data_IF_118783459055
#
_entry.id   IF_118783459055
#
_cell.length_a   1.000
_cell.length_b   1.000
_cell.length_c   1.000
_cell.angle_alpha   90.00
_cell.angle_beta   90.00
_cell.angle_gamma   90.00
#
_symmetry.space_group_name_H-M   'P 1'
#
loop_
_entity.id
_entity.type
_entity.pdbx_description
1 polymer ?
#
# COMPACT_ATOMS: atom_id res chain seq x y z
N UNK A 1 5.60 11.18 -7.34
CA UNK A 1 5.62 11.58 -6.05
C UNK A 1 3.85 11.10 -5.51
N UNK A 2 3.59 9.88 -5.45
CA UNK A 2 2.13 9.38 -5.11
C UNK A 2 2.01 9.55 -3.44
N UNK A 3 0.86 10.35 -3.56
CA UNK A 3 0.18 10.49 -2.18
C UNK A 3 -0.99 9.89 -1.70
N UNK A 4 -0.77 9.01 -0.45
CA UNK A 4 -1.45 7.62 -0.11
C UNK A 4 -1.83 7.76 1.04
N UNK A 5 -3.33 8.29 1.47
CA UNK A 5 -3.89 8.45 2.70
C UNK A 5 -4.79 6.98 3.55
N UNK A 6 -4.08 6.90 4.43
CA UNK A 6 -5.04 5.47 4.68
C UNK A 6 -5.78 5.82 6.01
N UNK A 7 -6.58 5.83 6.17
CA UNK A 7 -7.79 5.97 7.91
C UNK A 7 -8.50 4.54 8.37
N UNK A 8 -8.76 4.34 9.62
CA UNK A 8 -9.78 3.55 10.15
C UNK A 8 -11.25 4.05 9.79
N UNK A 9 -12.12 3.76 9.63
CA UNK A 9 -13.31 3.22 9.36
C UNK A 9 -14.07 2.53 10.16
N UNK A 10 -15.45 3.04 10.47
CA UNK A 10 -15.95 2.53 11.70
C UNK A 10 -17.60 1.69 10.75
N UNK A 11 -17.52 2.01 9.38
CA UNK A 11 -18.87 1.96 8.59
C UNK A 11 -18.47 1.80 7.18
N UNK A 12 -17.64 0.69 6.76
CA UNK A 12 -17.57 0.51 5.13
C UNK A 12 -18.64 1.09 4.49
N UNK A 13 -20.02 0.42 4.45
CA UNK A 13 -21.13 0.38 3.72
C UNK A 13 -21.32 2.02 3.87
N UNK A 14 -21.27 2.79 4.69
CA UNK A 14 -21.49 3.93 4.93
C UNK A 14 -20.44 5.17 4.10
N UNK A 15 -19.05 4.40 4.21
CA UNK A 15 -18.09 5.12 3.45
C UNK A 15 -18.45 5.47 2.16
N UNK A 16 -18.79 3.95 1.35
CA UNK A 16 -19.32 3.30 0.40
C UNK A 16 -20.14 4.31 -0.43
N UNK A 17 -21.34 4.13 0.52
CA UNK A 17 -22.56 5.46 0.11
C UNK A 17 -22.35 6.68 -0.08
N UNK A 18 -20.99 7.73 0.19
CA UNK A 18 -20.77 8.49 0.29
C UNK A 18 -19.78 8.45 -0.86
N UNK A 19 -18.97 8.00 -0.93
CA UNK A 19 -17.80 7.95 -2.45
C UNK A 19 -18.38 7.55 -3.61
N UNK A 20 -19.62 6.75 -3.28
CA UNK A 20 -20.53 6.86 -4.52
C UNK A 20 -21.49 7.91 -5.16
N UNK A 21 -21.93 8.50 -3.72
CA UNK A 21 -22.51 9.67 -3.85
C UNK A 21 -21.93 11.17 -4.55
N UNK A 22 -20.64 10.92 -4.35
CA UNK A 22 -19.94 11.99 -4.93
C UNK A 22 -19.42 11.27 -6.25
N UNK A 23 -19.61 10.76 -7.09
CA UNK A 23 -19.50 10.25 -8.28
C UNK A 23 -18.62 8.98 -8.44
N UNK A 24 -17.90 8.09 -7.28
CA UNK A 24 -16.67 7.08 -7.48
C UNK A 24 -17.29 5.86 -8.47
N UNK A 25 -16.48 5.48 -9.61
CA UNK A 25 -17.11 4.23 -10.06
C UNK A 25 -16.24 3.26 -9.47
N UNK A 26 -17.07 2.27 -9.63
CA UNK A 26 -16.56 0.48 -8.71
C UNK A 26 -15.52 0.61 -9.83
N UNK A 27 -14.22 0.31 -9.42
CA UNK A 27 -13.36 -1.01 -10.61
C UNK A 27 -13.59 -2.22 -10.23
N UNK A 28 -13.04 -3.18 -9.19
CA UNK A 28 -12.84 -4.16 -8.73
C UNK A 28 -12.94 -4.56 -7.58
N UNK A 29 -12.80 -5.91 -6.90
CA UNK A 29 -12.78 -6.23 -6.09
C UNK A 29 -12.18 -7.35 -6.00
N UNK A 30 -11.01 -7.59 -4.99
CA UNK A 30 -9.98 -8.54 -5.13
C UNK A 30 -9.94 -8.88 -3.23
N UNK A 31 -9.28 -10.37 -3.57
CA UNK A 31 -8.77 -10.58 -1.85
C UNK A 31 -7.31 -10.46 -2.40
N UNK A 32 -6.50 -9.99 -1.24
CA UNK A 32 -5.26 -9.56 -1.11
C UNK A 32 -4.67 -10.54 -0.16
N UNK A 33 -3.52 -11.29 -0.18
CA UNK A 33 -2.72 -11.71 1.04
C UNK A 33 -1.19 -10.98 0.70
N UNK A 34 -1.38 -10.02 1.69
CA UNK A 34 0.43 -9.59 1.37
C UNK A 34 1.72 -9.59 2.81
N UNK A 35 2.34 -10.20 2.47
CA UNK A 35 3.33 -10.87 3.27
C UNK A 35 4.60 -9.75 3.72
N UNK A 36 4.71 -9.17 4.28
CA UNK A 36 5.74 -8.21 4.31
C UNK A 36 7.41 -9.00 5.03
N UNK A 37 8.17 -8.62 4.55
CA UNK A 37 9.42 -8.95 5.12
C UNK A 37 10.49 -7.72 5.01
N UNK A 38 11.56 -7.60 6.24
CA UNK A 38 12.07 -7.09 6.09
C UNK A 38 13.00 -7.37 7.78
N UNK A 39 14.49 -6.44 7.83
CA UNK A 39 15.30 -6.64 9.15
C UNK A 39 15.78 -5.11 9.47
N UNK A 40 15.49 -5.55 11.15
CA UNK A 40 15.60 -4.31 11.94
C UNK A 40 16.91 -3.83 11.97
N UNK A 41 18.06 -4.83 11.86
CA UNK A 41 19.56 -4.13 11.95
C UNK A 41 19.98 -3.54 10.72
N UNK A 42 19.35 -3.86 9.34
CA UNK A 42 20.00 -3.24 8.17
C UNK A 42 19.01 -2.10 8.04
N UNK A 43 17.92 -1.85 8.35
CA UNK A 43 17.43 -0.04 8.69
C UNK A 43 18.15 0.22 9.53
N UNK A 44 19.43 0.14 10.87
CA UNK A 44 19.73 0.87 11.49
C UNK A 44 21.22 0.94 10.54
N UNK A 45 21.59 0.46 10.17
CA UNK A 45 23.06 0.19 9.03
C UNK A 45 22.46 1.17 8.18
N UNK A 46 21.52 0.71 7.78
CA UNK A 46 21.44 1.65 6.12
C UNK A 46 21.01 2.85 6.26
N UNK A 47 20.59 3.66 7.63
CA UNK A 47 20.01 4.60 7.68
C UNK A 47 18.47 5.24 7.25
N UNK A 48 17.92 4.53 6.68
CA UNK A 48 16.75 4.86 6.42
C UNK A 48 16.07 3.27 6.25
N UNK A 49 14.68 3.55 6.53
CA UNK A 49 13.78 2.48 6.61
C UNK A 49 13.11 1.70 5.15
N UNK A 50 13.04 0.80 4.92
CA UNK A 50 12.42 -0.20 3.99
C UNK A 50 11.80 -1.57 4.15
N UNK A 51 10.54 -2.06 3.12
CA UNK A 51 10.10 -3.05 3.63
C UNK A 51 9.98 -3.89 2.19
N UNK A 52 10.33 -4.95 2.28
CA UNK A 52 9.44 -5.80 1.03
C UNK A 52 8.05 -6.42 1.42
N UNK A 53 7.52 -6.43 0.33
CA UNK A 53 6.27 -6.56 0.08
C UNK A 53 5.75 -7.92 -0.78
N UNK A 54 5.46 -9.16 -0.47
CA UNK A 54 4.64 -10.09 -1.88
C UNK A 54 3.64 -10.30 -1.18
N UNK A 55 2.70 -9.87 -2.31
CA UNK A 55 1.03 -9.68 -2.58
C UNK A 55 0.64 -10.91 -3.66
N UNK A 56 -0.34 -11.53 -3.05
CA UNK A 56 -0.88 -12.67 -3.58
C UNK A 56 -2.08 -12.08 -3.94
N UNK A 57 -2.71 -11.69 -5.03
CA UNK A 57 -4.16 -11.37 -5.42
C UNK A 57 -5.06 -12.49 -6.30
N UNK A 58 -4.50 -13.55 -6.49
CA UNK A 58 -5.04 -14.88 -6.73
C UNK A 58 -4.34 -15.02 -8.03
N UNK A 59 -4.73 -14.62 -9.39
CA UNK A 59 -4.36 -14.90 -11.00
C UNK A 59 -2.98 -14.37 -10.71
N UNK A 60 -2.90 -12.84 -10.23
CA UNK A 60 -1.36 -11.81 -10.31
C UNK A 60 -0.84 -11.88 -8.68
N UNK A 61 0.58 -11.75 -9.19
CA UNK A 61 1.31 -12.20 -7.78
C UNK A 61 2.25 -10.40 -8.00
N UNK A 62 2.88 -9.73 -6.88
CA UNK A 62 3.73 -8.74 -7.03
C UNK A 62 4.59 -8.70 -5.83
N UNK A 63 5.68 -8.41 -6.15
CA UNK A 63 6.90 -7.97 -5.20
C UNK A 63 7.23 -6.30 -5.17
N UNK A 64 6.45 -6.01 -4.02
CA UNK A 64 6.68 -4.20 -3.76
C UNK A 64 8.60 -4.01 -2.78
N UNK A 65 8.65 -3.59 -3.30
CA UNK A 65 9.61 -2.53 -2.53
C UNK A 65 8.98 -1.14 -1.98
N UNK A 66 8.99 -0.74 -0.51
CA UNK A 66 8.75 0.58 -0.23
C UNK A 66 9.97 0.84 0.77
N UNK A 67 10.43 1.74 0.17
CA UNK A 67 11.81 2.76 1.16
C UNK A 67 11.23 4.31 1.64
N UNK A 68 11.91 4.82 2.65
CA UNK A 68 11.85 5.96 2.57
C UNK A 68 13.33 6.61 2.73
N UNK A 69 13.94 7.51 2.17
CA UNK A 69 15.22 7.23 2.43
C UNK A 69 15.68 8.60 3.18
N UNK A 70 14.41 9.55 3.68
CA UNK A 70 14.30 10.90 4.09
C UNK A 70 13.20 10.41 5.24
N UNK A 71 13.33 10.62 6.47
CA UNK A 71 12.54 10.83 7.48
C UNK A 71 11.30 12.03 7.28
N UNK A 72 11.30 12.39 6.38
CA UNK A 72 10.13 13.88 5.87
C UNK A 72 9.50 12.82 5.55
N UNK A 73 8.42 13.19 6.06
CA UNK A 73 6.43 12.97 6.26
C UNK A 73 6.03 11.76 5.07
N UNK A 74 5.96 11.10 5.69
CA UNK A 74 4.78 10.07 5.06
C UNK A 74 5.12 9.55 3.63
N UNK A 75 5.90 9.99 3.13
CA UNK A 75 6.37 9.61 1.51
C UNK A 75 7.18 8.39 1.34
N UNK A 76 6.89 6.91 0.70
CA UNK A 76 7.45 5.57 0.28
C UNK A 76 7.76 6.04 -1.24
N UNK A 77 8.95 5.42 -1.15
CA UNK A 77 9.13 5.41 -2.97
C UNK A 77 8.75 3.70 -2.58
N UNK A 78 8.19 3.44 -3.98
CA UNK A 78 7.57 2.47 -4.50
C UNK A 78 7.90 1.58 -5.46
N UNK A 79 8.84 0.49 -5.71
CA UNK A 79 8.69 0.03 -6.75
C UNK A 79 8.09 -1.52 -6.75
N UNK A 80 7.65 -1.89 -7.74
CA UNK A 80 6.35 -2.54 -7.86
C UNK A 80 6.52 -3.46 -9.27
N UNK A 81 6.90 -4.63 -9.06
CA UNK A 81 6.72 -5.53 -10.43
C UNK A 81 5.82 -7.12 -9.98
N UNK A 82 5.21 -7.58 -11.37
CA UNK A 82 4.62 -8.59 -11.83
C UNK A 82 5.68 -10.10 -11.03
N UNK A 83 4.83 -11.01 -10.45
CA UNK A 83 5.66 -11.95 -10.18
C UNK A 83 5.24 -13.33 -10.54
N UNK A 84 6.20 -14.55 -10.86
CA UNK A 84 5.07 -15.49 -11.61
C UNK A 84 5.29 -16.87 -10.32
N UNK A 85 5.66 -16.49 -9.15
CA UNK A 85 5.53 -17.06 -8.05
C UNK A 85 6.21 -16.74 -6.42
N UNK A 86 4.78 -16.13 -5.53
CA UNK A 86 5.31 -15.96 -4.40
C UNK A 86 6.03 -16.51 -3.47
N UNK A 87 6.08 -17.90 -3.78
CA UNK A 87 6.99 -18.88 -2.54
C UNK A 87 8.21 -18.76 -3.33
N UNK A 88 8.89 -18.77 -4.39
CA UNK A 88 10.27 -18.13 -4.69
C UNK A 88 10.68 -16.82 -4.47
N UNK A 89 9.75 -16.19 -4.30
CA UNK A 89 9.90 -14.65 -4.10
C UNK A 89 10.70 -14.36 -2.02
N UNK A 90 9.65 -15.22 -1.48
CA UNK A 90 9.53 -15.52 0.10
C UNK A 90 10.91 -16.49 0.20
N UNK A 91 11.54 -17.47 -0.34
CA UNK A 91 12.45 -17.84 -0.33
C UNK A 91 13.59 -17.04 -0.89
N UNK A 92 14.01 -16.39 -1.87
CA UNK A 92 14.87 -15.66 -1.92
C UNK A 92 14.85 -14.27 -0.74
N UNK A 93 13.87 -13.70 -0.28
CA UNK A 93 13.59 -12.26 0.74
C UNK A 93 14.84 -13.21 1.97
N UNK A 94 14.29 -14.59 2.08
CA UNK A 94 14.49 -15.26 3.57
C UNK A 94 16.28 -15.13 3.35
N UNK A 95 16.90 -16.06 1.88
CA UNK A 95 18.60 -16.18 1.68
C UNK A 95 19.40 -15.22 1.84
N UNK A 96 18.50 -13.35 1.63
CA UNK A 96 18.88 -12.60 1.77
C UNK A 96 18.79 -11.78 3.04
N UNK A 97 18.42 -12.46 4.06
CA UNK A 97 18.46 -12.02 5.40
C UNK A 97 17.04 -11.74 5.81
N UNK A 98 15.90 -10.92 4.95
CA UNK A 98 14.94 -10.66 5.68
C UNK A 98 14.09 -11.60 6.28
N UNK A 99 13.41 -11.16 7.28
CA UNK A 99 12.29 -12.35 8.03
C UNK A 99 10.99 -11.91 7.49
N UNK A 100 10.12 -12.60 7.79
CA UNK A 100 8.72 -12.38 7.39
C UNK A 100 8.30 -11.78 9.09
N UNK A 101 7.69 -10.41 8.63
CA UNK A 101 7.34 -9.70 9.64
C UNK A 101 5.68 -9.67 9.73
N UNK A 102 4.92 -9.51 9.05
CA UNK A 102 3.36 -9.55 9.17
C UNK A 102 2.85 -10.26 7.79
N UNK A 103 1.75 -11.31 8.03
CA UNK A 103 0.69 -11.39 6.52
C UNK A 103 -0.90 -10.37 6.99
N UNK A 104 -1.55 -10.05 6.40
CA UNK A 104 -2.04 -9.36 5.76
C UNK A 104 -3.03 -9.59 5.10
N UNK A 105 -3.85 -10.54 5.35
CA UNK A 105 -5.61 -10.93 4.53
C UNK A 105 -6.86 -10.07 4.45
N UNK A 106 -6.95 -9.72 3.45
CA UNK A 106 -8.09 -8.64 3.23
C UNK A 106 -8.72 -8.50 2.20
N UNK A 107 -9.84 -8.03 1.68
CA UNK A 107 -10.91 -8.16 0.99
C UNK A 107 -11.30 -6.61 0.38
N UNK A 108 -10.24 -6.15 -0.65
CA UNK A 108 -10.23 -5.11 -0.95
C UNK A 108 -11.68 -4.60 -2.24
N UNK A 109 -12.21 -3.48 -1.56
CA UNK A 109 -13.30 -3.04 -3.25
C UNK A 109 -12.26 -1.70 -4.08
N UNK A 110 -12.02 -1.54 -4.79
CA UNK A 110 -11.69 -0.14 -5.94
C UNK A 110 -12.61 0.32 -6.36
N UNK A 111 -12.26 1.75 -5.70
CA UNK A 111 -12.99 2.71 -6.81
C UNK A 111 -12.24 3.68 -6.91
N UNK A 112 -13.19 4.48 -8.63
CA UNK A 112 -12.00 5.49 -9.03
C UNK A 112 -13.39 6.82 -9.18
N UNK A 113 -12.67 8.06 -8.50
CA UNK A 113 -13.25 8.87 -8.68
C UNK A 113 -12.46 10.30 -9.04
N UNK A 114 -12.62 10.58 -10.03
CA UNK A 114 -12.07 11.66 -11.28
C UNK A 114 -10.06 10.43 -11.07
N UNK A 115 -8.98 11.50 -10.53
CA UNK A 115 -7.63 11.05 -10.76
C UNK A 115 -7.28 10.41 -9.28
N UNK A 116 -7.97 10.00 -8.38
CA UNK A 116 -8.19 9.16 -7.00
C UNK A 116 -8.89 8.12 -7.25
N UNK A 117 -7.56 6.96 -7.23
CA UNK A 117 -7.75 5.93 -6.31
C UNK A 117 -8.27 5.26 -5.02
N UNK A 118 -9.80 4.87 -4.84
CA UNK A 118 -10.23 4.86 -3.38
C UNK A 118 -10.21 3.29 -3.24
N UNK A 119 -9.58 2.62 -1.98
CA UNK A 119 -9.44 1.35 -1.97
C UNK A 119 -10.91 1.60 -0.46
N UNK A 120 -11.35 0.98 -0.41
CA UNK A 120 -12.24 0.38 0.91
C UNK A 120 -11.94 -1.04 0.96
N UNK A 121 -10.93 -1.15 2.25
CA UNK A 121 -10.29 -2.78 3.05
C UNK A 121 -11.24 -3.12 4.06
N UNK A 122 -11.18 -4.47 3.96
CA UNK A 122 -11.69 -5.27 5.29
C UNK A 122 -10.94 -6.32 5.17
N UNK A 123 -10.45 -6.12 6.86
CA UNK A 123 -8.76 -6.53 6.83
C UNK A 123 -9.94 -7.69 8.24
N UNK A 124 -9.31 -8.96 8.16
CA UNK A 124 -9.41 -9.71 9.22
C UNK A 124 -8.69 -9.70 10.75
N UNK A 125 -9.50 -9.47 11.90
CA UNK A 125 -9.14 -9.31 12.51
C UNK A 125 -8.58 -7.10 13.10
N UNK A 126 -8.38 -6.83 12.11
CA UNK A 126 -8.36 -5.25 12.15
C UNK A 126 -9.04 -4.32 12.06
N UNK A 127 -10.40 -4.69 10.87
CA UNK A 127 -11.38 -4.45 10.78
C UNK A 127 -11.30 -3.16 9.42
N UNK A 128 -12.12 -2.33 9.29
CA UNK A 128 -12.25 -1.50 8.20
C UNK A 128 -11.32 -0.43 7.92
N UNK A 129 -11.18 -0.22 6.38
CA UNK A 129 -9.62 0.87 6.35
C UNK A 129 -10.18 1.91 5.01
N UNK A 130 -10.16 2.76 4.82
CA UNK A 130 -10.46 3.69 3.41
C UNK A 130 -8.59 4.17 3.06
N UNK A 131 -8.01 3.80 1.59
CA UNK A 131 -7.27 4.47 1.45
C UNK A 131 -7.51 4.96 -0.13
N UNK A 132 -7.00 6.28 0.00
CA UNK A 132 -6.87 7.82 -1.03
C UNK A 132 -5.64 7.69 -1.57
N UNK A 133 -5.57 7.04 -2.77
CA UNK A 133 -3.96 7.44 -3.58
C UNK A 133 -4.51 8.28 -4.89
N UNK A 134 -3.54 9.38 -5.19
CA UNK A 134 -3.48 10.24 -6.20
C UNK A 134 -2.95 9.30 -7.20
N UNK A 135 -3.73 9.10 -8.83
CA UNK A 135 -3.08 8.51 -9.45
C UNK A 135 -2.85 9.38 -11.04
N UNK A 136 -2.14 10.78 -10.14
CA UNK A 136 -1.09 11.88 -10.55
C UNK A 136 0.30 11.77 -10.85
N UNK A 137 0.82 11.20 -12.24
CA UNK A 137 2.40 10.92 -12.17
C UNK A 137 2.93 12.16 -12.42
N UNK A 138 1.91 13.41 -12.49
CA UNK A 138 2.72 15.05 -12.71
C UNK A 138 3.88 14.90 -11.15
N UNK A 139 4.61 15.66 -11.68
CA UNK A 139 5.78 16.27 -10.01
C UNK A 139 4.46 17.53 -9.54
N UNK A 140 4.02 17.00 -8.50
CA UNK A 140 3.45 18.06 -7.26
C UNK A 140 4.95 18.61 -6.76
N UNK A 141 4.94 19.98 -7.12
CA UNK A 141 5.97 20.95 -6.64
C UNK A 141 6.52 21.06 -5.48
N UNK A 142 7.73 20.76 -5.05
CA UNK A 142 8.01 20.32 -3.62
C UNK A 142 8.21 21.34 -2.68
N UNK A 143 8.10 22.49 -3.09
CA UNK A 143 7.90 23.86 -2.16
C UNK A 143 6.76 24.32 -1.60
N UNK A 144 5.51 23.34 -1.69
CA UNK A 144 3.79 23.68 -1.55
C UNK A 144 3.41 23.23 0.00
N UNK A 145 4.39 22.33 0.25
CA UNK A 145 4.08 21.40 1.34
C UNK A 145 4.60 21.70 2.81
N UNK A 146 6.12 22.85 2.25
CA UNK A 146 6.82 23.47 3.48
C UNK A 146 5.78 24.37 4.71
N UNK A 147 4.99 25.17 3.79
CA UNK A 147 5.06 26.14 4.39
C UNK A 147 3.63 26.62 5.13
N UNK A 148 2.85 25.28 5.99
CA UNK A 148 2.02 25.21 6.91
C UNK A 148 2.05 24.16 8.07
N UNK A 149 3.62 25.41 8.73
CA UNK A 149 3.79 25.53 10.49
C UNK A 149 3.13 26.15 10.79
#
# INVERSE_FOLDING_TARGET
MEIEIRAKINNIKNTERCIVGLGAKLVKQKRQIDKYFGEINLFKKLGYSFLMRVRNEGDKKFLTYKGAESKKDGVWEEYEFNIDNEIMAEVMLKAMGLEKIIEVNKNRIEYKLDDLAICLDTIEDLGCFVEIESQNDNDIDKDKLKNRG
#
